data_IF_935960838061
#
_entry.id   IF_935960838061
#
_cell.length_a   1.000
_cell.length_b   1.000
_cell.length_c   1.000
_cell.angle_alpha   90.00
_cell.angle_beta   90.00
_cell.angle_gamma   90.00
#
_symmetry.space_group_name_H-M   'P 1'
#
loop_
_entity.id
_entity.type
_entity.pdbx_description
1 polymer ?
#
# COMPACT_ATOMS: atom_id res chain seq x y z
N UNK A 1 -13.20 -19.39 4.32
CA UNK A 1 -12.66 -19.35 2.78
C UNK A 1 -11.11 -18.72 3.51
N UNK A 2 -10.36 -19.21 3.51
CA UNK A 2 -8.87 -18.95 3.81
C UNK A 2 -8.54 -17.51 2.96
N UNK A 3 -7.95 -16.37 3.29
CA UNK A 3 -7.41 -15.40 2.54
C UNK A 3 -6.24 -15.84 1.69
N UNK A 4 -6.30 -15.73 0.15
CA UNK A 4 -5.41 -15.66 -0.70
C UNK A 4 -3.93 -15.61 -0.64
N UNK A 5 -3.31 -16.28 -0.66
CA UNK A 5 -1.02 -15.99 -1.05
C UNK A 5 -1.12 -14.38 -1.40
N UNK A 6 -1.79 -14.33 -2.48
CA UNK A 6 -1.23 -12.46 -2.77
C UNK A 6 -1.56 -11.25 -2.04
N UNK A 7 -2.01 -11.50 -0.84
CA UNK A 7 -2.87 -10.79 0.56
C UNK A 7 -2.21 -11.19 1.39
N UNK A 8 -1.28 -12.17 1.75
CA UNK A 8 -0.23 -12.65 2.58
C UNK A 8 1.09 -11.47 2.71
N UNK A 9 1.72 -11.47 3.68
CA UNK A 9 2.97 -11.30 3.94
C UNK A 9 3.73 -12.24 4.72
N UNK A 10 4.34 -13.10 4.33
CA UNK A 10 5.57 -13.57 5.31
C UNK A 10 6.80 -13.95 4.93
N UNK A 11 7.58 -13.38 6.40
CA UNK A 11 8.97 -13.44 6.38
C UNK A 11 9.39 -14.64 7.49
N UNK A 12 8.78 -15.61 7.29
CA UNK A 12 8.67 -16.98 8.39
C UNK A 12 8.81 -16.62 9.82
N UNK A 13 8.68 -15.03 10.16
CA UNK A 13 8.70 -14.38 11.97
C UNK A 13 7.41 -14.13 12.21
N UNK A 14 7.40 -12.99 10.95
CA UNK A 14 5.89 -12.10 10.96
C UNK A 14 5.10 -12.51 10.19
N UNK A 15 3.84 -12.73 10.21
CA UNK A 15 2.63 -12.60 9.60
C UNK A 15 1.74 -11.98 9.61
N UNK A 16 1.26 -11.26 8.37
CA UNK A 16 -0.10 -10.30 8.80
C UNK A 16 -0.56 -10.30 7.37
N UNK A 17 -1.80 -9.74 6.98
CA UNK A 17 -2.47 -9.98 5.83
C UNK A 17 -2.59 -8.41 5.36
N UNK A 18 -3.22 -8.39 4.27
CA UNK A 18 -3.00 -6.93 3.31
C UNK A 18 -4.34 -6.09 3.99
N UNK A 19 -5.45 -6.94 4.77
CA UNK A 19 -6.49 -6.32 5.30
C UNK A 19 -6.09 -5.66 6.28
N UNK A 20 -5.18 -6.09 6.90
CA UNK A 20 -4.79 -5.54 8.86
C UNK A 20 -4.11 -4.14 8.63
N UNK A 21 -4.07 -3.68 6.99
CA UNK A 21 -3.78 -2.18 6.99
C UNK A 21 -4.72 -1.96 6.36
N UNK A 22 -5.00 -2.39 5.29
CA UNK A 22 -6.67 -1.49 3.92
C UNK A 22 -7.20 -1.10 4.49
N UNK A 23 -8.27 -2.42 5.87
CA UNK A 23 -9.49 -1.71 6.16
C UNK A 23 -9.33 -0.09 6.89
N UNK A 24 -8.27 0.03 7.40
CA UNK A 24 -8.27 1.81 8.00
C UNK A 24 -7.85 2.51 7.13
N UNK A 25 -7.92 2.74 5.46
CA UNK A 25 -7.47 3.41 5.04
C UNK A 25 -9.04 3.86 4.39
N UNK A 26 -9.06 5.11 3.62
CA UNK A 26 -10.07 5.46 2.51
C UNK A 26 -10.41 4.36 1.91
N UNK A 27 -11.47 4.45 0.76
CA UNK A 27 -11.61 3.97 0.13
C UNK A 27 -10.83 3.71 -1.17
N UNK A 28 -10.34 4.53 -1.88
CA UNK A 28 -8.83 4.27 -2.74
C UNK A 28 -7.49 3.93 -2.52
N UNK A 29 -7.24 4.94 -1.13
CA UNK A 29 -5.75 4.09 -0.44
C UNK A 29 -6.28 2.81 -0.05
N UNK A 30 -7.17 2.28 0.33
CA UNK A 30 -7.19 1.11 0.94
C UNK A 30 -6.94 0.22 -0.99
N UNK A 31 -7.75 0.62 -1.52
CA UNK A 31 -7.29 0.13 -3.11
C UNK A 31 -5.96 -0.24 -3.54
N UNK A 32 -5.10 1.30 -3.52
CA UNK A 32 -3.95 1.41 -3.78
C UNK A 32 -2.88 0.27 -2.76
N UNK A 33 -3.00 0.23 -1.75
CA UNK A 33 -2.21 -0.94 -0.97
C UNK A 33 -2.88 -2.55 -1.34
N UNK A 34 -3.93 -2.79 -1.73
CA UNK A 34 -4.28 -3.38 -2.02
C UNK A 34 -3.66 -4.53 -3.80
N UNK A 35 -3.78 -2.86 -4.56
CA UNK A 35 -3.18 -3.38 -5.55
C UNK A 35 -1.67 -3.57 -5.57
N UNK A 36 -0.94 -2.81 -4.78
CA UNK A 36 0.58 -3.05 -4.81
C UNK A 36 1.07 -4.18 -4.26
N UNK A 37 0.28 -4.59 -2.86
CA UNK A 37 0.36 -5.69 -2.23
C UNK A 37 0.49 -6.62 -2.94
N UNK A 38 -0.49 -7.01 -3.63
CA UNK A 38 -0.80 -7.97 -4.90
C UNK A 38 0.10 -8.35 -6.61
N UNK A 39 0.25 -7.08 -6.77
CA UNK A 39 1.24 -6.83 -8.13
C UNK A 39 1.75 -7.74 -8.79
N UNK A 40 3.06 -7.96 -7.84
CA UNK A 40 4.21 -9.51 -8.42
C UNK A 40 3.54 -10.25 -8.30
N UNK A 41 2.21 -10.60 -7.63
CA UNK A 41 2.12 -12.30 -7.35
C UNK A 41 0.69 -12.26 -8.25
N UNK A 42 -0.07 -11.33 -8.31
CA UNK A 42 -1.09 -11.90 -9.54
C UNK A 42 -1.40 -10.65 -10.42
N UNK A 43 -1.53 -9.38 -10.41
CA UNK A 43 -2.19 -8.50 -11.41
C UNK A 43 -0.72 -8.28 -12.34
N UNK A 44 0.31 -8.09 -12.30
CA UNK A 44 1.24 -7.34 -12.48
C UNK A 44 1.47 -5.91 -12.59
N UNK A 45 1.72 -5.42 -13.71
CA UNK A 45 1.88 -4.31 -14.47
C UNK A 45 0.37 -3.25 -14.27
N UNK A 46 -0.69 -4.03 -14.76
CA UNK A 46 -2.18 -4.03 -14.28
C UNK A 46 -2.61 -3.43 -12.70
N UNK A 47 -1.73 -4.13 -11.96
CA UNK A 47 -2.67 -3.56 -10.54
C UNK A 47 -1.70 -2.41 -10.48
N UNK A 48 -0.18 -2.05 -11.03
CA UNK A 48 0.23 -1.21 -10.37
C UNK A 48 -0.79 0.69 -11.54
N UNK A 49 -0.99 0.21 -12.54
CA UNK A 49 -1.83 0.81 -13.54
C UNK A 49 -3.36 1.27 -12.44
N UNK A 50 -3.80 0.32 -11.97
CA UNK A 50 -4.96 0.48 -11.13
C UNK A 50 -4.65 1.30 -9.84
N UNK A 51 -3.64 0.84 -9.39
CA UNK A 51 -3.30 1.85 -7.84
C UNK A 51 -2.81 3.00 -8.03
N UNK A 52 -2.19 3.32 -9.84
CA UNK A 52 -2.18 4.92 -10.05
C UNK A 52 -3.35 5.63 -10.34
N UNK A 53 -4.60 4.67 -10.37
CA UNK A 53 -5.44 5.09 -11.37
C UNK A 53 -6.27 5.85 -9.49
N UNK A 54 -6.40 4.54 -8.86
CA UNK A 54 -6.88 5.03 -7.44
C UNK A 54 -6.23 6.34 -6.50
N UNK A 55 -5.04 5.94 -6.83
CA UNK A 55 -4.19 7.39 -5.94
C UNK A 55 -4.33 8.92 -6.84
N UNK A 56 -4.92 8.38 -7.89
CA UNK A 56 -4.88 10.23 -8.62
C UNK A 56 -6.48 10.47 -8.41
N UNK A 57 -7.46 9.65 -8.37
CA UNK A 57 -8.67 9.85 -7.63
C UNK A 57 -8.72 10.50 -6.57
N UNK A 58 -8.09 9.60 -5.50
CA UNK A 58 -7.71 9.86 -4.44
C UNK A 58 -7.39 11.58 -4.32
N UNK A 59 -6.44 11.79 -5.10
CA UNK A 59 -5.85 13.51 -5.28
C UNK A 59 -6.87 14.14 -5.38
N UNK A 60 -7.82 13.93 -6.74
CA UNK A 60 -8.61 14.63 -7.25
C UNK A 60 -10.03 14.94 -6.09
N UNK A 61 -10.04 13.78 -5.06
CA UNK A 61 -11.21 14.15 -3.98
C UNK A 61 -10.57 14.77 -2.47
N UNK A 62 -9.47 15.29 -2.78
CA UNK A 62 -8.32 15.84 -1.76
C UNK A 62 -8.67 14.90 -0.17
N UNK A 63 -8.17 13.58 -0.65
CA UNK A 63 -7.72 12.33 0.24
C UNK A 63 -6.73 11.91 -0.14
N UNK A 64 -6.22 11.90 1.28
CA UNK A 64 -4.49 11.42 1.87
C UNK A 64 -4.38 10.45 2.08
N UNK A 65 -2.83 9.81 2.04
CA UNK A 65 -2.70 8.06 2.47
C UNK A 65 -2.52 7.96 3.36
N UNK A 66 -3.60 8.62 4.85
CA UNK A 66 -3.72 8.70 6.00
C UNK A 66 -4.88 7.70 6.37
N UNK A 67 -4.50 6.71 7.67
CA UNK A 67 -5.41 5.24 8.15
C UNK A 67 -6.89 6.36 8.89
N UNK A 68 -7.40 5.99 8.51
CA UNK A 68 -8.92 6.64 9.19
C UNK A 68 -9.47 6.17 10.74
N UNK A 69 -8.37 6.26 11.72
CA UNK A 69 -8.20 5.48 12.97
C UNK A 69 -7.72 6.60 13.99
N UNK A 70 -8.90 6.73 15.27
CA UNK A 70 -8.44 7.05 16.33
C UNK A 70 -7.64 6.35 17.41
N UNK A 71 -7.43 5.12 17.16
CA UNK A 71 -6.87 4.44 18.31
C UNK A 71 -4.94 4.31 17.94
N UNK A 72 -4.82 5.23 18.85
CA UNK A 72 -3.22 5.30 18.92
C UNK A 72 -1.95 4.13 18.81
N UNK A 73 -3.18 2.36 19.43
CA UNK A 73 -2.41 1.48 19.38
C UNK A 73 -2.40 0.63 18.06
N UNK A 74 -3.43 0.82 17.38
CA UNK A 74 -3.83 0.56 16.15
C UNK A 74 -3.00 1.56 15.03
N UNK A 75 -2.68 2.86 14.96
CA UNK A 75 -1.69 3.18 14.48
C UNK A 75 -0.67 2.86 14.46
N UNK A 76 0.16 2.41 15.59
CA UNK A 76 1.47 1.73 16.09
C UNK A 76 1.67 0.43 15.06
N UNK A 77 0.44 -0.20 15.19
CA UNK A 77 0.24 -1.39 14.62
C UNK A 77 0.73 -1.43 12.99
N UNK A 78 -0.18 -0.19 12.16
CA UNK A 78 -0.18 0.08 11.06
C UNK A 78 1.24 0.36 10.67
N UNK A 79 1.75 1.28 11.65
CA UNK A 79 3.02 1.96 11.44
C UNK A 79 3.94 1.07 11.09
N UNK A 80 4.08 -0.37 12.68
CA UNK A 80 5.35 -1.02 12.01
C UNK A 80 4.98 -2.35 10.96
N UNK A 81 3.47 -2.73 10.56
CA UNK A 81 3.83 -3.22 9.10
C UNK A 81 3.98 -2.48 7.67
N UNK A 82 3.46 -1.26 8.18
CA UNK A 82 3.94 -0.47 6.47
C UNK A 82 6.02 -0.34 6.82
N UNK A 83 6.12 -0.08 7.79
CA UNK A 83 7.88 -0.47 8.18
C UNK A 83 8.50 -1.46 7.51
N UNK A 84 7.69 -2.91 7.75
CA UNK A 84 8.17 -4.00 7.52
C UNK A 84 8.11 -4.18 5.76
N UNK A 85 6.74 -3.47 5.24
CA UNK A 85 6.70 -3.69 3.63
C UNK A 85 7.90 -2.96 3.12
N UNK A 86 8.13 -1.82 3.89
CA UNK A 86 8.80 -0.14 3.34
C UNK A 86 10.59 -1.10 3.27
N UNK A 87 10.93 -2.11 4.56
CA UNK A 87 12.19 -2.24 4.56
C UNK A 87 12.79 -3.13 4.00
N UNK A 88 11.67 -4.22 3.76
CA UNK A 88 12.23 -5.30 2.90
C UNK A 88 11.59 -5.50 1.74
N UNK A 89 11.39 -4.14 0.80
CA UNK A 89 10.97 -3.82 -0.38
C UNK A 89 10.12 -4.61 -0.60
N UNK A 90 9.14 -4.93 -0.25
CA UNK A 90 7.79 -5.94 -0.49
C UNK A 90 7.19 -5.52 -2.23
N UNK A 91 7.38 -6.19 -3.05
CA UNK A 91 6.95 -6.70 -4.09
C UNK A 91 7.42 -5.21 -4.70
N UNK A 92 8.73 -5.00 -4.54
CA UNK A 92 9.64 -3.90 -4.92
C UNK A 92 8.96 -2.63 -4.81
N UNK A 93 7.94 -2.46 -3.83
CA UNK A 93 7.74 -0.76 -3.42
C UNK A 93 7.99 -0.29 -2.59
N UNK A 94 9.17 -0.38 -1.99
CA UNK A 94 9.82 -0.04 -0.77
C UNK A 94 9.35 1.74 -0.76
N UNK A 95 9.79 2.64 -1.81
CA UNK A 95 9.17 3.91 -1.99
C UNK A 95 7.89 4.39 -1.86
N UNK A 96 6.74 3.63 -2.33
CA UNK A 96 5.32 3.45 -2.10
C UNK A 96 5.42 3.66 -0.61
N UNK A 97 5.86 2.20 0.01
CA UNK A 97 5.00 1.70 1.51
C UNK A 97 5.92 2.68 2.35
N UNK A 98 7.38 3.48 1.95
CA UNK A 98 7.67 4.51 3.01
C UNK A 98 6.59 5.38 2.74
N UNK A 99 6.07 6.05 1.30
CA UNK A 99 5.76 7.37 1.49
C UNK A 99 3.69 6.83 2.41
N UNK A 100 3.26 5.87 2.21
CA UNK A 100 2.34 5.64 2.52
C UNK A 100 2.63 5.35 4.35
N UNK A 101 3.71 5.32 4.44
CA UNK A 101 3.95 4.94 6.29
C UNK A 101 4.08 6.70 6.91
N UNK A 102 4.13 7.65 6.11
CA UNK A 102 4.53 9.01 6.52
C UNK A 102 3.17 9.88 7.40
N UNK A 103 3.69 10.75 8.02
CA UNK A 103 2.13 11.41 8.84
C UNK A 103 1.61 12.91 7.97
N UNK A 104 3.35 12.47 6.91
CA UNK A 104 2.49 14.43 5.99
C UNK A 104 1.32 13.43 4.74
N UNK A 105 0.97 14.68 4.20
CA UNK A 105 0.01 14.67 3.03
C UNK A 105 1.38 13.98 1.74
N UNK A 106 1.55 12.29 1.51
CA UNK A 106 2.69 12.46 0.85
C UNK A 106 1.91 11.70 -0.54
N UNK A 107 1.01 12.53 -1.06
CA UNK A 107 -0.09 12.02 -2.17
C UNK A 107 0.78 11.86 -3.37
N UNK A 108 1.27 12.62 -3.54
CA UNK A 108 2.28 13.01 -4.99
C UNK A 108 3.41 12.04 -4.71
N UNK A 109 3.91 11.78 -4.35
CA UNK A 109 5.58 11.08 -3.61
C UNK A 109 4.70 9.55 -3.93
N UNK A 110 3.45 9.09 -3.81
CA UNK A 110 3.13 7.86 -3.95
C UNK A 110 2.60 7.90 -5.31
N UNK A 111 1.73 8.77 -6.46
CA UNK A 111 2.02 9.22 -7.22
C UNK A 111 3.30 8.42 -8.32
N UNK A 112 4.25 9.39 -7.83
CA UNK A 112 5.65 9.32 -8.50
C UNK A 112 6.17 7.93 -8.15
N UNK A 113 5.91 7.65 -7.46
CA UNK A 113 6.71 5.91 -6.92
C UNK A 113 5.87 4.96 -7.88
N UNK A 114 4.96 5.13 -7.70
CA UNK A 114 3.77 4.54 -8.66
C UNK A 114 4.43 4.32 -9.83
N UNK A 115 4.07 5.44 -10.75
CA UNK A 115 4.70 5.65 -12.04
C UNK A 115 5.78 5.50 -12.36
N UNK A 116 7.09 5.78 -11.63
CA UNK A 116 8.15 5.04 -11.64
C UNK A 116 8.69 3.38 -11.57
N UNK A 117 7.87 2.84 -10.87
CA UNK A 117 7.49 1.62 -10.69
C UNK A 117 6.89 0.65 -11.92
N UNK A 118 6.10 1.20 -12.81
CA UNK A 118 5.32 1.39 -13.85
C UNK A 118 5.71 1.09 -15.59
N UNK A 119 6.69 2.13 -14.98
CA UNK A 119 7.86 2.67 -16.40
C UNK A 119 9.03 1.30 -16.31
N UNK A 120 9.43 1.11 -15.05
CA UNK A 120 10.53 -0.09 -14.92
C UNK A 120 9.87 -1.30 -15.21
N UNK A 121 8.84 -1.83 -14.97
CA UNK A 121 8.24 -3.23 -15.23
C UNK A 121 7.53 -3.18 -16.90
N UNK A 122 7.62 -2.61 -17.70
CA UNK A 122 7.38 -1.87 -18.93
C UNK A 122 8.59 -2.18 -20.08
#
# INVERSE_FOLDING_TARGET
MSTPEYYKYDDGETHFECFDISRYYSGDWARVIQYVFRWQKKGGVEDLEKALACAKDARGNGMTPHPIIKSHILRRTINKKLYILWTQDFSNASKVWKNIKMHYDATDEVIDALEEMIRGAK
#
